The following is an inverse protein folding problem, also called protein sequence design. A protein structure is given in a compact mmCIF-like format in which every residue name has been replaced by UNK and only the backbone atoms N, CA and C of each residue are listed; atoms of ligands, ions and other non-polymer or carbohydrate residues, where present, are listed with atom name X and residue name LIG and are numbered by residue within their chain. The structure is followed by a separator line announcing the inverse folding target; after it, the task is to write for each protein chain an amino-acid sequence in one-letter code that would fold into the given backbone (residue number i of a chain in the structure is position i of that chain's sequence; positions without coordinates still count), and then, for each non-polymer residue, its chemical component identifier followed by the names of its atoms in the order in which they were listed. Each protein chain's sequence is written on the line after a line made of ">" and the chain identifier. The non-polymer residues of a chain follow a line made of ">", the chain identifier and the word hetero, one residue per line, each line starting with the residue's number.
data_IF_003236831120
#
_entry.id   IF_003236831120
#
_cell.length_a   1.000
_cell.length_b   1.000
_cell.length_c   1.000
_cell.angle_alpha   90.00
_cell.angle_beta   90.00
_cell.angle_gamma   90.00
#
_symmetry.space_group_name_H-M   'P 1'
#
loop_
_entity.id
_entity.type
_entity.pdbx_description
1 polymer ?
#
# COMPACT_ATOMS: atom_id res chain seq x y z
N UNK A 1 6.14 3.61 -14.34
CA UNK A 1 6.26 2.87 -15.56
C UNK A 1 7.21 1.65 -15.42
N UNK A 2 7.20 0.90 -16.64
CA UNK A 2 7.80 -0.14 -16.82
C UNK A 2 7.63 -1.10 -16.21
N UNK A 3 8.89 -1.52 -15.33
CA UNK A 3 8.52 -2.88 -14.48
C UNK A 3 7.42 -2.56 -13.09
N UNK A 4 6.82 -1.49 -13.17
CA UNK A 4 5.94 -1.64 -11.67
C UNK A 4 4.64 -1.63 -12.35
N UNK A 5 4.03 -2.75 -12.37
CA UNK A 5 3.02 -3.77 -13.13
C UNK A 5 2.33 -4.76 -11.79
N UNK A 6 1.23 -5.21 -11.75
CA UNK A 6 0.79 -6.10 -10.59
C UNK A 6 0.92 -7.59 -11.93
N UNK A 7 1.85 -8.42 -10.94
CA UNK A 7 2.23 -9.83 -11.41
C UNK A 7 0.84 -10.57 -10.75
N UNK A 8 1.04 -12.05 -11.69
CA UNK A 8 0.12 -12.56 -11.57
C UNK A 8 -0.16 -13.02 -10.10
N UNK A 9 -1.35 -13.26 -9.14
CA UNK A 9 -1.44 -13.27 -7.88
C UNK A 9 -1.59 -14.83 -7.74
N UNK A 10 -0.62 -15.23 -6.71
CA UNK A 10 -0.73 -16.67 -6.14
C UNK A 10 -0.76 -16.75 -4.67
N UNK A 11 -0.93 -15.32 -4.17
CA UNK A 11 -0.61 -15.32 -2.29
C UNK A 11 -1.52 -13.65 -1.79
N UNK A 12 -1.91 -13.85 -0.46
CA UNK A 12 -1.95 -12.46 -0.35
C UNK A 12 -1.08 -11.27 -1.06
N UNK A 13 -1.84 -10.09 -1.03
CA UNK A 13 -0.86 -8.87 -1.66
C UNK A 13 -0.92 -7.77 -0.28
N UNK A 14 -0.14 -6.96 -0.05
CA UNK A 14 -0.17 -5.77 0.65
C UNK A 14 0.49 -4.58 -0.53
N UNK A 15 -0.28 -4.08 -0.33
CA UNK A 15 -0.15 -2.31 -0.96
C UNK A 15 0.88 -1.33 -0.20
N UNK A 16 1.51 -0.80 -0.42
CA UNK A 16 1.55 0.73 0.28
C UNK A 16 1.96 1.59 -0.46
N UNK A 17 1.07 2.79 -0.24
CA UNK A 17 1.38 3.74 -1.10
C UNK A 17 1.23 5.30 -0.51
N UNK A 18 2.44 6.04 -0.85
CA UNK A 18 2.73 7.14 -0.68
C UNK A 18 2.47 8.45 -1.12
N UNK A 19 1.35 9.19 -0.54
CA UNK A 19 0.98 10.88 -1.75
C UNK A 19 0.17 9.95 -3.21
N UNK A 20 0.91 11.09 -4.04
CA UNK A 20 0.35 10.07 -5.37
C UNK A 20 0.73 8.96 -5.96
N UNK A 21 1.29 8.08 -4.87
CA UNK A 21 1.75 7.25 -5.47
C UNK A 21 0.28 5.89 -5.43
N UNK A 22 -0.91 6.71 -4.97
CA UNK A 22 -1.89 5.92 -4.90
C UNK A 22 -2.40 5.52 -6.36
N UNK A 23 -2.26 6.06 -6.99
CA UNK A 23 -2.88 5.94 -8.39
C UNK A 23 -2.47 4.43 -9.04
N UNK A 24 -1.40 3.88 -9.38
CA UNK A 24 -1.33 2.89 -9.76
C UNK A 24 -1.81 1.66 -8.90
N UNK A 25 -2.33 1.55 -7.38
CA UNK A 25 -3.13 0.78 -7.07
C UNK A 25 -4.37 0.68 -7.37
N UNK A 26 -5.24 2.07 -7.07
CA UNK A 26 -6.10 2.18 -8.19
C UNK A 26 -6.47 1.52 -9.45
N UNK A 27 -5.32 1.29 -10.35
CA UNK A 27 -5.74 0.53 -11.53
C UNK A 27 -4.98 -0.86 -11.14
N UNK A 28 -4.62 -1.47 -10.39
CA UNK A 28 -4.04 -2.96 -10.01
C UNK A 28 -5.82 -3.03 -9.57
N UNK A 29 -6.43 -2.65 -8.22
CA UNK A 29 -7.84 -2.80 -7.63
C UNK A 29 -8.61 -3.74 -8.84
N UNK A 30 -8.67 -1.83 -10.06
CA UNK A 30 -9.84 -2.46 -10.98
C UNK A 30 -9.48 -3.83 -11.55
N UNK A 31 -7.97 -4.61 -11.71
CA UNK A 31 -7.35 -5.21 -12.14
C UNK A 31 -8.25 -6.87 -11.81
N UNK A 32 -7.94 -6.58 -10.10
CA UNK A 32 -8.06 -7.14 -9.24
C UNK A 32 -9.82 -8.16 -9.46
N UNK A 33 -10.30 -6.83 -9.14
CA UNK A 33 -12.25 -6.92 -9.33
C UNK A 33 -12.24 -7.86 -10.60
N UNK A 34 -11.74 -7.30 -11.70
CA UNK A 34 -12.10 -7.86 -13.09
C UNK A 34 -11.00 -9.18 -13.06
N UNK A 35 -10.43 -9.74 -12.43
CA UNK A 35 -10.08 -11.32 -11.93
C UNK A 35 -10.61 -11.80 -11.44
N UNK A 36 -11.46 -11.56 -10.37
CA UNK A 36 -11.97 -12.26 -9.65
C UNK A 36 -11.24 -12.69 -8.47
N UNK A 37 -10.13 -11.91 -8.24
CA UNK A 37 -9.36 -12.23 -6.88
C UNK A 37 -9.91 -12.66 -5.42
N UNK A 38 -9.43 -13.72 -4.72
CA UNK A 38 -10.39 -13.99 -3.45
C UNK A 38 -8.68 -14.16 -2.89
N UNK A 39 -7.71 -13.58 -3.10
CA UNK A 39 -6.78 -13.57 -1.94
C UNK A 39 -6.78 -12.44 -1.31
N UNK A 40 -6.61 -12.08 0.18
CA UNK A 40 -6.65 -10.99 0.43
C UNK A 40 -5.98 -10.35 -0.11
N UNK A 41 -6.10 -8.77 0.31
CA UNK A 41 -5.28 -8.03 -0.78
C UNK A 41 -5.79 -6.52 0.78
N UNK A 42 -4.39 -6.48 0.99
CA UNK A 42 -4.79 -4.83 1.88
C UNK A 42 -3.65 -3.97 1.31
N UNK A 43 -4.15 -2.46 1.59
CA UNK A 43 -3.55 -1.25 1.18
C UNK A 43 -3.06 -0.54 2.24
N UNK A 44 -2.24 -0.12 2.50
CA UNK A 44 -1.65 1.17 3.26
C UNK A 44 -1.33 2.33 2.72
N UNK A 45 -2.29 3.71 3.02
CA UNK A 45 -2.02 5.20 2.10
C UNK A 45 -1.94 5.61 3.31
N UNK A 46 -0.87 6.23 3.55
CA UNK A 46 -0.16 7.61 3.80
C UNK A 46 0.07 8.49 3.22
N UNK A 47 -0.05 9.67 3.63
CA UNK A 47 0.18 11.23 3.45
C UNK A 47 0.59 12.01 4.16
N UNK A 48 1.46 13.21 3.74
CA UNK A 48 1.57 14.19 4.47
C UNK A 48 0.99 14.90 4.92
N UNK A 49 -0.23 15.55 4.96
CA UNK A 49 -1.30 16.26 5.53
C UNK A 49 -3.04 15.81 5.26
N UNK A 50 -3.59 16.27 6.31
CA UNK A 50 -5.27 15.25 5.98
C UNK A 50 -5.46 15.97 4.60
N UNK A 51 -5.51 17.18 4.06
CA UNK A 51 -6.05 17.45 3.22
C UNK A 51 -5.23 16.63 1.31
N UNK A 52 -4.35 15.95 1.68
CA UNK A 52 -4.12 14.95 0.41
C UNK A 52 -3.89 13.38 0.91
N UNK A 53 -4.78 13.36 1.68
CA UNK A 53 -5.59 12.18 1.88
C UNK A 53 -6.80 12.56 0.24
N UNK A 54 -6.48 11.89 -0.58
CA UNK A 54 -7.83 11.60 -1.54
C UNK A 54 -8.58 10.25 -2.53
N UNK A 55 -9.59 10.36 -2.52
CA UNK A 55 -9.97 8.80 -3.18
C UNK A 55 -10.32 7.99 -2.08
N UNK A 56 -10.73 8.34 -1.23
CA UNK A 56 -11.26 7.62 -0.13
C UNK A 56 -12.50 6.80 -0.53
N UNK A 57 -13.20 7.26 -1.15
CA UNK A 57 -14.74 6.90 -1.64
C UNK A 57 -14.43 5.90 -2.52
N UNK A 58 -13.40 6.24 -3.50
CA UNK A 58 -12.92 4.94 -4.34
C UNK A 58 -12.45 3.89 -3.75
N UNK A 59 -11.61 4.07 -2.67
CA UNK A 59 -10.90 2.75 -1.89
C UNK A 59 -11.96 2.08 -1.07
N UNK A 60 -13.11 2.73 -0.36
CA UNK A 60 -14.75 2.65 0.38
C UNK A 60 -15.20 1.56 -0.93
N UNK A 61 -15.54 1.82 -2.29
CA UNK A 61 -16.24 1.31 -3.22
C UNK A 61 -15.34 -0.15 -3.42
N UNK A 62 -13.91 -0.07 -3.42
CA UNK A 62 -13.24 -1.12 -3.47
C UNK A 62 -13.41 -2.69 -2.17
N UNK A 63 -14.16 -1.89 -1.50
CA UNK A 63 -14.03 -3.15 -0.22
C UNK A 63 -15.32 -3.63 -0.33
N UNK A 64 -16.66 -3.04 -1.48
CA UNK A 64 -17.43 -4.05 -1.57
C UNK A 64 -17.16 -4.43 -2.75
N UNK A 65 -16.57 -3.92 -4.01
CA UNK A 65 -16.08 -5.37 -4.84
C UNK A 65 -14.90 -6.12 -5.01
N UNK A 66 -14.62 -5.99 -3.88
CA UNK A 66 -13.21 -6.91 -3.87
C UNK A 66 -13.69 -7.28 -2.23
N UNK A 67 -13.83 -8.78 -2.51
CA UNK A 67 -14.24 -9.14 -1.02
C UNK A 67 -13.20 -9.56 0.32
N UNK A 68 -11.84 -9.61 -0.46
CA UNK A 68 -10.64 -9.67 0.51
C UNK A 68 -10.10 -8.16 0.63
N UNK A 69 -10.78 -6.94 0.49
CA UNK A 69 -9.72 -6.52 0.34
C UNK A 69 -10.06 -5.32 1.80
N UNK A 70 -9.07 -4.63 1.97
CA UNK A 70 -9.07 -3.69 3.36
C UNK A 70 -8.23 -2.78 3.17
N UNK A 71 -8.11 -1.78 3.76
CA UNK A 71 -7.50 -0.39 3.78
C UNK A 71 -7.31 0.28 4.81
N UNK A 72 -6.18 1.02 5.06
CA UNK A 72 -5.65 1.62 6.33
C UNK A 72 -5.46 2.97 5.84
N UNK A 73 -5.50 4.07 6.42
CA UNK A 73 -5.05 4.99 5.87
C UNK A 73 -4.05 6.16 7.58
N UNK A 74 -2.68 6.60 6.90
CA UNK A 74 -2.36 7.45 8.08
C UNK A 74 -1.44 8.73 7.53
N UNK A 75 -1.74 10.28 8.54
CA UNK A 75 -1.04 11.17 8.20
C UNK A 75 0.18 11.18 9.01
N UNK A 76 1.00 11.74 8.45
CA UNK A 76 2.43 11.96 8.73
C UNK A 76 2.51 13.50 10.24
N UNK A 77 1.83 14.49 9.60
CA UNK A 77 1.37 15.31 10.21
C UNK A 77 0.85 15.15 12.10
N UNK A 78 1.82 15.49 12.74
CA UNK A 78 1.22 15.81 14.08
C UNK A 78 0.51 16.50 14.38
N UNK A 79 -0.13 17.46 13.88
CA UNK A 79 -1.56 18.23 13.93
C UNK A 79 -2.89 17.78 12.85
N UNK A 80 -2.52 16.24 12.38
CA UNK A 80 -3.12 15.43 12.32
C UNK A 80 -4.55 15.48 12.60
N UNK A 81 -5.78 15.37 12.23
CA UNK A 81 -6.96 15.40 12.98
C UNK A 81 -7.45 13.46 13.02
N UNK A 82 -6.53 12.91 12.13
CA UNK A 82 -6.76 11.48 11.94
C UNK A 82 -6.48 10.77 12.61
N UNK A 83 -6.87 9.65 13.16
CA UNK A 83 -6.71 8.47 14.27
C UNK A 83 -5.15 8.39 14.37
N UNK A 84 -4.96 7.83 12.98
CA UNK A 84 -3.91 6.98 12.63
C UNK A 84 -2.54 8.11 12.26
N UNK A 85 -1.84 9.01 13.56
CA UNK A 85 -0.78 9.45 13.01
C UNK A 85 0.83 8.81 12.79
N UNK A 86 1.13 9.19 11.75
CA UNK A 86 3.19 8.49 11.58
C UNK A 86 3.30 8.03 9.90
N UNK A 87 4.21 7.45 9.55
CA UNK A 87 4.63 6.88 8.28
C UNK A 87 3.99 5.56 8.38
N UNK A 88 3.66 4.93 7.11
CA UNK A 88 2.72 3.93 6.76
C UNK A 88 4.12 2.66 7.34
N UNK A 89 5.27 2.33 7.81
CA UNK A 89 5.82 1.25 8.40
C UNK A 89 5.37 1.09 10.05
N UNK A 90 4.83 2.26 10.53
CA UNK A 90 4.40 2.31 11.99
C UNK A 90 2.97 1.91 11.64
N UNK A 91 2.29 1.52 10.86
CA UNK A 91 0.67 1.18 11.17
C UNK A 91 0.90 -0.36 9.86
N UNK A 92 1.57 -1.40 10.23
CA UNK A 92 1.33 -1.92 9.32
C UNK A 92 1.33 -3.56 10.54
N UNK A 93 0.14 -3.88 10.20
CA UNK A 93 -0.46 -5.56 11.15
C UNK A 93 0.26 -6.34 10.25
N UNK A 94 0.88 -7.39 11.62
CA UNK A 94 1.10 -8.13 11.45
C UNK A 94 0.58 -9.40 11.03
N UNK A 95 -0.98 -9.46 10.60
CA UNK A 95 -1.86 -10.06 10.00
C UNK A 95 -1.49 -10.09 8.50
N UNK A 96 -1.31 -8.79 8.17
CA UNK A 96 -1.16 -8.97 6.30
C UNK A 96 0.34 -8.68 6.09
N UNK A 97 0.85 -9.18 6.76
CA UNK A 97 1.82 -10.28 6.54
C UNK A 97 2.50 -11.37 6.09
N UNK A 98 1.58 -12.33 6.87
CA UNK A 98 0.82 -13.44 6.67
C UNK A 98 2.68 -14.30 6.93
N UNK A 99 3.19 -13.76 7.44
CA UNK A 99 4.71 -14.33 7.87
C UNK A 99 5.69 -14.36 6.58
N UNK A 100 5.27 -13.49 5.84
CA UNK A 100 6.12 -13.54 4.81
C UNK A 100 5.66 -13.99 3.31
N UNK A 101 4.64 -14.94 3.47
CA UNK A 101 4.07 -14.98 2.65
C UNK A 101 2.44 -14.52 1.77
N UNK A 102 3.34 -13.03 1.32
CA UNK A 102 2.79 -12.09 0.74
C UNK A 102 3.47 -11.33 -0.25
N UNK A 103 3.18 -10.45 -1.18
CA UNK A 103 3.64 -10.10 -1.93
C UNK A 103 3.51 -8.54 -1.98
N UNK A 104 4.71 -7.86 -1.76
CA UNK A 104 4.51 -6.54 -1.34
C UNK A 104 4.58 -5.87 -2.72
N UNK A 105 4.00 -4.73 -2.95
CA UNK A 105 3.96 -3.20 -3.61
C UNK A 105 4.20 -2.37 -3.32
N UNK A 106 5.38 -1.39 -3.28
CA UNK A 106 5.66 0.48 -2.79
C UNK A 106 5.77 1.33 -3.94
N UNK A 107 4.31 1.53 -3.84
CA UNK A 107 5.14 3.40 -4.65
C UNK A 107 4.70 4.78 -3.59
N UNK A 108 6.15 5.07 -4.21
CA UNK A 108 5.60 6.21 -3.32
C UNK A 108 7.56 7.14 -3.14
N UNK A 109 7.68 8.15 -2.59
CA UNK A 109 9.10 8.62 -2.76
C UNK A 109 10.31 8.24 -2.34
N UNK A 110 11.44 8.35 -2.28
CA UNK A 110 12.27 7.84 -2.26
C UNK A 110 12.22 8.12 -0.55
N UNK A 111 12.25 8.61 0.19
CA UNK A 111 12.49 8.58 1.84
C UNK A 111 11.58 7.23 2.23
N UNK A 112 10.37 7.32 2.16
CA UNK A 112 9.23 5.90 1.77
C UNK A 112 9.68 4.88 1.55
N UNK A 113 10.26 4.46 0.22
CA UNK A 113 11.07 3.45 -0.13
C UNK A 113 12.21 3.11 0.60
N UNK A 114 12.90 4.43 0.95
CA UNK A 114 14.15 3.49 1.94
C UNK A 114 13.68 2.47 3.29
N UNK A 115 12.49 3.78 3.85
CA UNK A 115 11.79 3.65 4.94
C UNK A 115 11.43 1.57 4.70
N UNK A 116 10.92 1.74 4.21
CA UNK A 116 9.70 0.25 4.20
C UNK A 116 10.99 -0.71 3.70
N UNK A 117 12.36 -0.91 3.15
CA UNK A 117 13.06 -1.43 2.47
C UNK A 117 13.93 -1.69 4.09
N UNK A 118 14.39 -1.00 5.35
CA UNK A 118 14.42 -1.13 6.28
C UNK A 118 13.85 -1.91 7.16
N UNK A 119 12.50 -1.51 6.95
CA UNK A 119 11.20 -2.24 7.74
C UNK A 119 11.38 -3.78 6.96
N UNK A 120 11.52 -4.44 6.04
CA UNK A 120 11.82 -5.71 5.58
C UNK A 120 12.89 -6.10 6.18
N UNK A 121 13.83 -5.37 6.02
CA UNK A 121 14.98 -6.29 6.39
C UNK A 121 15.15 -6.27 7.68
N UNK A 122 14.15 -6.01 8.41
CA UNK A 122 14.34 -5.94 10.00
C UNK A 122 13.24 -7.23 10.27
N UNK A 123 12.56 -7.33 9.57
CA UNK A 123 11.74 -8.56 9.90
C UNK A 123 12.23 -9.97 9.98
N UNK A 124 11.59 -10.51 10.56
CA UNK A 124 12.00 -12.62 10.60
C UNK A 124 11.79 -13.12 9.57
N UNK A 125 10.67 -12.61 8.78
CA UNK A 125 10.65 -13.40 7.49
C UNK A 125 10.32 -12.11 6.05
N UNK A 126 11.27 -12.41 5.38
CA UNK A 126 10.84 -11.17 4.05
C UNK A 126 10.32 -11.42 3.57
N UNK A 127 9.21 -10.82 2.78
CA UNK A 127 8.36 -10.98 1.94
C UNK A 127 8.23 -12.10 1.01
N UNK A 128 7.53 -12.44 0.22
CA UNK A 128 7.64 -13.54 -0.92
C UNK A 128 8.19 -12.84 -2.15
N UNK A 129 7.47 -11.76 -2.32
CA UNK A 129 8.21 -10.91 -3.27
C UNK A 129 8.11 -9.93 -3.16
N UNK A 130 8.99 -8.48 -3.51
CA UNK A 130 9.10 -7.29 -3.05
C UNK A 130 9.12 -6.19 -4.55
N UNK A 131 8.03 -5.76 -5.01
CA UNK A 131 7.99 -4.69 -6.13
C UNK A 131 7.77 -3.50 -5.71
N UNK A 132 8.78 -2.15 -5.99
CA UNK A 132 8.61 -1.04 -5.94
C UNK A 132 8.64 -0.20 -6.88
N UNK A 133 8.21 1.15 -7.12
CA UNK A 133 8.32 2.31 -7.98
C UNK A 133 8.59 3.84 -7.40
N UNK A 134 9.90 4.19 -7.02
CA UNK A 134 10.12 5.48 -6.31
C UNK A 134 9.64 6.41 -7.60
N UNK A 135 9.11 7.68 -7.03
CA UNK A 135 8.92 8.74 -7.82
C UNK A 135 9.30 9.99 -7.33
N UNK A 136 9.75 10.99 -7.89
CA UNK A 136 10.23 12.35 -7.44
C UNK A 136 9.61 13.19 -7.53
N UNK A 137 8.91 13.30 -6.73
CA UNK A 137 8.07 14.82 -6.67
C UNK A 137 9.04 16.38 -7.15
N UNK A 138 8.36 16.56 -8.22
CA UNK A 138 8.62 18.12 -8.52
C UNK A 138 8.15 19.09 -7.84
N UNK A 139 9.27 20.15 -7.59
CA UNK A 139 9.01 21.41 -6.89
C UNK A 139 8.54 22.48 -7.16
#
# INVERSE_FOLDING_TARGET
>A
LGSFYLRQVTRPLLFLAGGTGLAPFLSMLEVLVKQGCTQPVHLVYGVTRDQDLVMLAELESFTQRLPGFSYTTCVVDPESRHERKGYVTQHLDPAHWHDGQVDVYLCGPPPMVDAVSQFIDAQAHAPANFYYEKFITSQ
#
